data_IF_500139973034
#
_entry.id   IF_500139973034
#
_cell.length_a   1.000
_cell.length_b   1.000
_cell.length_c   1.000
_cell.angle_alpha   90.00
_cell.angle_beta   90.00
_cell.angle_gamma   90.00
#
_symmetry.space_group_name_H-M   'P 1'
#
loop_
_entity.id
_entity.type
_entity.pdbx_description
1 polymer ?
#
# COMPACT_ATOMS: atom_id res chain seq x y z
N UNK A 1 19.54 46.13 70.47
CA UNK A 1 19.16 45.90 71.52
C UNK A 1 17.92 45.74 71.23
N UNK A 2 17.45 44.73 71.83
CA UNK A 2 16.33 44.28 71.78
C UNK A 2 15.16 44.22 70.67
N UNK A 3 14.45 43.26 69.74
CA UNK A 3 13.54 42.01 70.02
C UNK A 3 12.51 42.92 70.29
N UNK A 4 11.23 42.32 69.30
CA UNK A 4 9.80 41.55 69.56
C UNK A 4 9.83 41.77 68.04
N UNK A 5 9.76 40.25 67.32
CA UNK A 5 8.87 38.68 68.35
C UNK A 5 7.29 39.36 67.89
N UNK A 6 6.69 39.26 66.46
CA UNK A 6 5.21 39.35 66.86
C UNK A 6 5.11 37.67 66.16
N UNK A 7 4.78 36.47 66.59
CA UNK A 7 4.16 35.45 66.61
C UNK A 7 3.11 35.28 65.17
N UNK A 8 3.38 34.98 64.17
CA UNK A 8 2.45 34.65 63.39
C UNK A 8 1.77 32.62 63.65
N UNK A 9 1.58 31.99 64.19
CA UNK A 9 1.22 30.67 64.73
C UNK A 9 0.06 30.98 63.01
N UNK A 10 0.27 30.51 62.24
CA UNK A 10 -0.99 29.15 61.68
C UNK A 10 0.14 27.94 61.31
N UNK A 11 -0.56 27.01 62.14
CA UNK A 11 -0.02 25.77 61.81
C UNK A 11 -0.33 25.60 60.21
N UNK A 12 0.27 25.08 59.46
CA UNK A 12 0.95 24.52 58.38
C UNK A 12 0.39 22.93 58.21
N UNK A 13 -0.77 22.71 58.36
CA UNK A 13 -1.51 21.89 58.12
C UNK A 13 -1.04 21.13 57.11
N UNK A 14 -0.89 19.74 57.29
CA UNK A 14 -0.15 19.32 56.38
C UNK A 14 -1.53 19.09 55.81
N UNK A 15 -1.64 20.06 54.33
CA UNK A 15 -2.36 19.37 52.94
C UNK A 15 -1.37 18.51 52.53
N UNK A 16 -1.36 17.45 52.94
CA UNK A 16 -1.10 15.94 51.78
C UNK A 16 -2.47 15.97 51.30
N UNK A 17 -2.41 16.86 49.89
CA UNK A 17 -3.13 16.24 49.04
C UNK A 17 -2.90 14.91 48.87
N UNK A 18 -3.81 14.23 49.35
CA UNK A 18 -4.01 12.90 49.15
C UNK A 18 -4.41 12.65 47.49
N UNK A 19 -3.39 12.87 46.37
CA UNK A 19 -3.64 12.10 45.01
C UNK A 19 -3.79 11.10 45.25
N UNK A 20 -5.67 10.62 45.15
CA UNK A 20 -5.80 9.33 44.34
C UNK A 20 -5.48 8.65 43.47
N UNK A 21 -4.39 7.67 43.53
CA UNK A 21 -3.47 7.12 42.98
C UNK A 21 -4.23 6.02 42.14
N UNK A 22 -4.78 6.62 40.75
CA UNK A 22 -5.69 5.65 39.83
C UNK A 22 -4.63 4.52 39.20
N UNK A 23 -4.85 3.84 38.50
CA UNK A 23 -4.11 3.01 37.23
C UNK A 23 -4.99 2.73 36.16
N UNK A 24 -4.36 3.67 35.28
CA UNK A 24 -5.24 4.06 33.83
C UNK A 24 -4.40 3.25 32.68
N UNK A 25 -4.78 1.80 32.14
CA UNK A 25 -4.12 1.40 30.95
C UNK A 25 -4.40 2.45 29.64
N UNK A 26 -3.18 2.68 29.24
CA UNK A 26 -3.23 3.38 28.15
C UNK A 26 -2.48 2.80 27.04
N UNK A 27 -3.24 3.10 25.39
CA UNK A 27 -2.03 2.48 24.42
C UNK A 27 -2.12 3.80 23.32
N UNK A 28 -0.79 3.17 23.06
CA UNK A 28 0.01 4.40 22.10
C UNK A 28 0.83 3.22 21.50
N UNK A 29 1.11 4.50 20.20
CA UNK A 29 2.01 3.50 18.94
C UNK A 29 3.49 4.33 19.62
N UNK A 30 4.56 2.80 19.87
CA UNK A 30 5.28 2.90 19.95
C UNK A 30 6.38 2.85 18.80
N UNK A 31 7.43 3.89 18.43
CA UNK A 31 8.52 3.85 17.66
C UNK A 31 9.68 3.37 17.90
N UNK A 32 10.03 1.96 17.51
CA UNK A 32 11.85 1.76 17.96
C UNK A 32 12.61 1.61 17.05
N UNK A 33 13.77 2.07 16.96
CA UNK A 33 14.60 1.93 15.62
C UNK A 33 15.35 1.07 15.48
N UNK A 34 15.43 0.53 14.64
CA UNK A 34 16.19 -0.84 14.35
C UNK A 34 17.38 -0.68 13.07
N UNK A 35 18.52 -0.99 13.58
CA UNK A 35 19.45 -0.96 12.50
C UNK A 35 19.80 -2.40 11.85
N UNK A 36 20.05 -2.37 10.66
CA UNK A 36 20.32 -3.49 9.82
C UNK A 36 21.20 -3.06 9.26
N UNK A 37 22.24 -4.68 8.72
CA UNK A 37 23.25 -4.34 8.08
C UNK A 37 23.21 -5.00 6.95
N UNK A 38 23.27 -4.62 5.79
CA UNK A 38 23.18 -4.77 4.15
C UNK A 38 23.39 -6.27 4.14
N UNK A 39 24.49 -7.18 4.63
CA UNK A 39 24.97 -8.20 4.78
C UNK A 39 23.90 -9.26 5.24
N UNK A 40 22.79 -8.69 6.43
CA UNK A 40 21.83 -9.67 6.71
C UNK A 40 20.49 -9.35 6.02
N UNK A 41 20.24 -8.57 4.85
CA UNK A 41 19.47 -8.25 3.86
C UNK A 41 19.58 -8.57 3.08
N UNK A 42 20.90 -8.48 2.63
CA UNK A 42 21.28 -9.94 1.41
C UNK A 42 21.47 -11.31 1.52
N UNK A 43 21.12 -11.80 2.21
CA UNK A 43 20.72 -13.13 2.98
C UNK A 43 20.17 -13.69 1.57
N UNK A 44 20.51 -15.08 0.78
CA UNK A 44 19.51 -15.35 0.58
C UNK A 44 17.89 -15.59 0.47
N UNK A 45 17.23 -15.65 -0.47
CA UNK A 45 15.53 -15.79 0.12
C UNK A 45 15.46 -17.40 -0.27
N UNK A 46 14.73 -17.97 0.74
CA UNK A 46 14.15 -19.49 0.34
C UNK A 46 12.49 -19.19 1.17
N UNK A 47 12.18 -20.46 0.64
CA UNK A 47 10.42 -20.77 1.20
C UNK A 47 11.02 -21.14 2.93
N UNK A 48 10.07 -20.56 3.96
CA UNK A 48 9.74 -20.81 5.17
C UNK A 48 8.66 -21.46 4.96
N UNK A 49 8.06 -22.07 6.68
CA UNK A 49 6.76 -22.78 6.70
C UNK A 49 5.51 -21.50 6.88
N UNK A 50 4.49 -21.84 6.28
CA UNK A 50 3.24 -20.70 6.59
C UNK A 50 3.04 -20.40 7.87
N UNK A 51 3.05 -19.06 8.10
CA UNK A 51 2.80 -18.21 9.54
C UNK A 51 1.49 -17.35 9.02
N UNK A 52 0.70 -16.95 10.05
CA UNK A 52 -0.95 -16.21 9.57
C UNK A 52 -0.40 -15.03 9.75
N UNK A 53 -1.51 -14.81 8.48
CA UNK A 53 -1.60 -12.89 8.99
C UNK A 53 -1.55 -12.07 9.87
N UNK A 54 -0.45 -11.18 9.78
CA UNK A 54 -0.91 -10.08 11.10
C UNK A 54 -0.96 -8.81 10.78
N UNK A 55 -0.40 -8.02 9.50
CA UNK A 55 0.20 -7.22 9.02
C UNK A 55 0.03 -7.29 7.34
N UNK A 56 -1.21 -7.69 6.82
CA UNK A 56 -1.38 -7.58 5.46
C UNK A 56 -1.45 -6.25 4.58
N UNK A 57 -0.63 -6.08 3.30
CA UNK A 57 -0.57 -5.30 2.71
C UNK A 57 -0.62 -5.79 1.35
N UNK A 58 0.04 -5.17 0.45
CA UNK A 58 -1.02 -5.54 -0.80
C UNK A 58 -0.74 -6.84 -1.28
N UNK A 59 -1.70 -7.07 -2.42
CA UNK A 59 -1.85 -8.45 -2.32
C UNK A 59 -1.82 -8.52 -4.66
N UNK A 60 -1.79 -9.97 -4.85
CA UNK A 60 -0.90 -9.77 -6.06
C UNK A 60 -1.44 -11.21 -6.54
N UNK A 61 -2.01 -11.31 -7.78
CA UNK A 61 -2.55 -12.57 -7.94
C UNK A 61 -2.06 -13.61 -9.30
N UNK A 62 -1.18 -14.76 -9.61
CA UNK A 62 -1.18 -15.20 -10.96
C UNK A 62 -1.28 -16.09 -10.50
N UNK A 63 -2.11 -17.12 -11.59
CA UNK A 63 -2.82 -17.93 -11.85
C UNK A 63 -3.52 -18.40 -10.63
N UNK A 64 -3.73 -19.60 -10.44
CA UNK A 64 -4.10 -20.28 -9.02
C UNK A 64 -3.39 -19.34 -7.76
N UNK A 65 -2.18 -18.55 -7.85
CA UNK A 65 -1.72 -18.66 -6.56
C UNK A 65 -1.81 -17.10 -6.03
N UNK A 66 -2.04 -16.86 -4.73
CA UNK A 66 -2.12 -15.54 -4.03
C UNK A 66 -0.74 -15.20 -3.49
N UNK A 67 -0.14 -14.21 -3.56
CA UNK A 67 0.54 -13.31 -3.08
C UNK A 67 -0.16 -12.50 -2.20
N UNK A 68 0.16 -12.25 -0.83
CA UNK A 68 0.41 -11.54 0.27
C UNK A 68 1.52 -10.86 1.00
N UNK A 69 1.73 -9.62 0.55
CA UNK A 69 2.62 -8.93 1.74
C UNK A 69 2.49 -8.57 3.05
N UNK A 70 3.18 -9.11 3.57
CA UNK A 70 3.09 -8.67 4.69
C UNK A 70 4.17 -7.46 5.10
N UNK A 71 3.55 -6.63 5.41
CA UNK A 71 4.32 -5.10 5.33
C UNK A 71 6.47 -5.15 6.17
N UNK A 72 6.89 -4.88 5.21
CA UNK A 72 8.02 -4.74 6.17
C UNK A 72 9.19 -6.05 6.19
N UNK A 73 8.06 -7.33 6.21
CA UNK A 73 8.71 -8.53 6.74
C UNK A 73 8.80 -9.95 5.13
N UNK A 74 7.86 -9.59 4.65
CA UNK A 74 7.91 -10.58 3.22
C UNK A 74 6.74 -11.07 2.62
N UNK A 75 5.94 -12.02 2.29
CA UNK A 75 5.44 -12.85 1.43
C UNK A 75 4.18 -13.83 2.09
N UNK A 76 3.54 -13.68 2.28
CA UNK A 76 2.67 -14.80 2.56
C UNK A 76 2.36 -15.43 0.93
N UNK A 77 2.52 -16.55 0.74
CA UNK A 77 2.09 -17.87 -0.57
C UNK A 77 1.08 -18.42 -0.40
N UNK A 78 -0.63 -18.76 -0.97
CA UNK A 78 -1.57 -19.39 -0.78
C UNK A 78 -1.68 -19.95 -2.40
N UNK A 79 -2.01 -21.46 -2.25
CA UNK A 79 -2.54 -22.15 -3.27
C UNK A 79 -4.36 -21.51 -3.11
N UNK A 80 -4.46 -21.11 -3.95
CA UNK A 80 -6.11 -20.97 -4.49
C UNK A 80 -6.93 -21.24 -5.27
N UNK A 81 -6.79 -22.48 -6.00
CA UNK A 81 -7.11 -23.40 -6.62
C UNK A 81 -8.75 -23.67 -6.40
N UNK A 82 -9.40 -23.46 -4.68
CA UNK A 82 -10.36 -23.57 -4.75
C UNK A 82 -9.99 -22.54 -3.88
N UNK A 83 -11.28 -21.33 -4.56
CA UNK A 83 -11.33 -19.68 -3.74
C UNK A 83 -12.11 -20.01 -2.19
N UNK A 84 -12.73 -21.32 -2.44
CA UNK A 84 -13.78 -21.55 -0.68
C UNK A 84 -13.01 -22.26 0.44
N UNK A 85 -11.66 -22.84 -0.27
CA UNK A 85 -10.37 -23.14 1.01
C UNK A 85 -9.63 -22.91 0.79
N UNK A 86 -8.91 -22.03 0.64
CA UNK A 86 -7.25 -21.36 0.05
C UNK A 86 -6.19 -22.16 1.17
N UNK A 87 -5.45 -22.45 0.57
CA UNK A 87 -4.58 -23.33 1.69
C UNK A 87 -3.28 -22.92 1.17
N UNK A 88 -2.40 -22.27 2.66
CA UNK A 88 -0.99 -21.72 2.73
C UNK A 88 -0.47 -22.72 2.29
N UNK A 89 0.96 -22.07 2.08
CA UNK A 89 2.07 -22.78 0.99
C UNK A 89 3.33 -22.54 1.70
N UNK A 90 3.89 -21.47 2.03
CA UNK A 90 4.86 -20.85 2.22
C UNK A 90 5.14 -19.75 2.95
N UNK A 91 6.02 -18.80 3.46
CA UNK A 91 6.51 -17.22 3.89
C UNK A 91 8.07 -17.46 3.45
N UNK A 92 8.00 -16.22 2.61
CA UNK A 92 9.26 -15.75 1.78
C UNK A 92 9.29 -14.29 2.88
N UNK A 93 10.72 -14.75 3.72
CA UNK A 93 11.04 -14.03 4.65
C UNK A 93 12.09 -12.82 3.77
N UNK A 94 11.19 -11.82 3.06
CA UNK A 94 11.88 -10.62 2.72
C UNK A 94 11.96 -9.22 3.18
N UNK A 95 13.21 -8.79 4.14
CA UNK A 95 13.25 -7.62 4.92
C UNK A 95 12.93 -6.61 3.60
N UNK A 96 11.94 -5.53 4.53
CA UNK A 96 11.82 -4.03 3.57
C UNK A 96 10.53 -4.42 2.45
N UNK A 97 10.09 -5.88 2.53
CA UNK A 97 9.41 -5.77 0.87
C UNK A 97 8.20 -4.94 1.54
N UNK A 98 7.67 -4.45 0.55
CA UNK A 98 6.49 -3.79 0.42
C UNK A 98 5.58 -3.90 -0.43
N UNK A 99 6.43 -4.00 -1.79
CA UNK A 99 5.53 -4.19 -3.33
C UNK A 99 6.48 -5.83 -4.41
N UNK A 100 4.96 -5.88 -4.76
CA UNK A 100 6.00 -7.29 -5.78
C UNK A 100 4.94 -7.15 -7.09
N UNK A 101 5.75 -8.00 -7.99
CA UNK A 101 4.78 -7.71 -9.13
C UNK A 101 5.56 -9.22 -10.04
N UNK A 102 4.65 -10.34 -10.87
CA UNK A 102 5.05 -11.32 -11.27
C UNK A 102 5.19 -11.70 -12.63
N UNK A 103 5.75 -11.94 -13.23
CA UNK A 103 5.94 -11.89 -14.96
C UNK A 103 6.73 -13.70 -14.93
N UNK A 104 5.72 -14.37 -15.70
CA UNK A 104 6.32 -16.12 -15.50
C UNK A 104 6.16 -16.37 -14.49
N UNK A 105 7.36 -16.91 -14.20
CA UNK A 105 7.42 -17.90 -13.02
C UNK A 105 8.67 -16.79 -12.10
N UNK A 106 8.68 -15.54 -12.27
CA UNK A 106 9.54 -15.20 -11.48
C UNK A 106 8.10 -13.73 -11.03
N UNK A 107 8.72 -13.76 -9.83
CA UNK A 107 8.18 -12.84 -8.63
C UNK A 107 9.31 -11.93 -8.53
N UNK A 108 9.29 -10.11 -8.59
CA UNK A 108 9.99 -9.38 -8.16
C UNK A 108 9.05 -8.71 -7.17
N UNK A 109 9.81 -8.77 -6.10
CA UNK A 109 10.03 -7.84 -4.60
C UNK A 109 10.91 -6.58 -4.37
N UNK A 110 10.45 -5.67 -4.04
CA UNK A 110 11.46 -4.79 -3.13
C UNK A 110 12.22 -5.42 -2.12
N UNK A 111 13.26 -5.02 -1.28
CA UNK A 111 13.89 -5.06 -0.51
C UNK A 111 14.95 -3.93 -0.28
N UNK A 112 14.00 -3.10 0.44
CA UNK A 112 14.84 -1.70 0.71
C UNK A 112 15.42 -0.94 -0.51
N UNK A 113 17.12 -1.14 -0.20
CA UNK A 113 17.12 -1.07 -1.81
C UNK A 113 17.56 -1.48 -2.97
N UNK A 114 17.19 -2.84 -2.31
CA UNK A 114 17.08 -3.72 -4.06
C UNK A 114 16.23 -4.60 -4.59
N UNK A 115 15.82 -4.77 -5.68
CA UNK A 115 14.95 -5.33 -5.97
C UNK A 115 15.33 -6.75 -6.11
N UNK A 116 14.66 -7.70 -5.94
CA UNK A 116 14.83 -9.09 -5.39
C UNK A 116 14.07 -9.82 -6.64
N UNK A 117 14.21 -11.10 -7.40
CA UNK A 117 14.22 -11.70 -8.48
C UNK A 117 13.68 -13.39 -7.94
N UNK A 118 12.83 -13.55 -7.54
CA UNK A 118 12.68 -14.77 -7.07
C UNK A 118 12.02 -15.84 -7.77
N UNK A 119 12.27 -17.18 -8.34
CA UNK A 119 11.92 -18.21 -8.69
C UNK A 119 10.58 -18.84 -7.95
N UNK A 120 9.29 -18.59 -8.99
CA UNK A 120 8.38 -19.10 -8.01
C UNK A 120 7.53 -20.41 -9.02
N UNK A 121 8.75 -20.72 -9.79
CA UNK A 121 7.80 -22.33 -10.94
C UNK A 121 7.54 -23.77 -9.56
N UNK A 122 8.19 -23.33 -8.54
CA UNK A 122 7.66 -24.43 -7.67
C UNK A 122 7.54 -23.42 -6.28
N UNK A 123 6.12 -23.69 -6.11
CA UNK A 123 6.24 -22.72 -5.07
C UNK A 123 5.63 -23.25 -3.42
N UNK A 124 6.44 -23.85 -3.19
CA UNK A 124 6.77 -25.08 -2.33
C UNK A 124 8.41 -24.96 -2.14
N UNK A 125 8.93 -24.54 -2.98
CA UNK A 125 10.89 -24.20 -2.81
C UNK A 125 10.66 -23.03 -3.81
N UNK A 126 10.65 -21.82 -3.56
CA UNK A 126 11.00 -20.53 -4.02
C UNK A 126 12.44 -20.44 -3.60
N UNK A 127 13.42 -19.91 -4.41
CA UNK A 127 13.96 -19.29 -4.15
C UNK A 127 14.62 -18.03 -5.13
N UNK A 128 15.56 -17.71 -4.15
CA UNK A 128 16.08 -16.01 -4.96
C UNK A 128 17.22 -16.03 -6.16
N UNK A 129 16.53 -15.58 -7.36
CA UNK A 129 17.66 -16.39 -8.98
C UNK A 129 18.50 -14.82 -8.93
N UNK A 130 18.13 -13.29 -8.54
CA UNK A 130 18.88 -12.71 -8.82
C UNK A 130 18.52 -11.41 -7.71
N UNK A 131 19.17 -10.23 -7.81
CA UNK A 131 19.38 -8.84 -6.76
C UNK A 131 19.84 -8.09 -7.40
N UNK A 132 18.81 -6.95 -8.05
CA UNK A 132 19.73 -6.24 -8.56
C UNK A 132 19.38 -4.77 -7.59
N UNK A 133 20.43 -3.86 -7.17
CA UNK A 133 20.18 -2.47 -6.62
C UNK A 133 18.78 -2.15 -7.40
N UNK A 134 17.74 -1.07 -6.87
CA UNK A 134 17.00 -0.17 -7.25
C UNK A 134 17.52 0.93 -7.29
N UNK A 135 18.46 0.89 -6.17
CA UNK A 135 19.68 2.11 -5.44
C UNK A 135 18.93 3.20 -4.90
N UNK A 136 17.79 2.90 -4.18
CA UNK A 136 16.55 3.91 -3.89
C UNK A 136 17.33 4.80 -2.45
N UNK A 137 17.88 4.68 -1.75
CA UNK A 137 18.46 5.02 -0.21
C UNK A 137 17.68 5.34 0.75
N UNK A 138 16.21 5.51 0.53
CA UNK A 138 15.30 6.13 1.50
C UNK A 138 14.11 5.52 1.30
N UNK A 139 13.18 5.49 2.47
CA UNK A 139 11.66 5.18 2.14
C UNK A 139 10.84 5.07 3.21
N UNK A 140 9.19 5.30 3.02
CA UNK A 140 8.53 5.55 4.08
C UNK A 140 7.53 4.49 3.97
N UNK A 141 7.16 3.96 4.87
CA UNK A 141 6.14 2.77 4.99
C UNK A 141 5.04 3.40 5.99
N UNK A 142 3.79 3.85 5.75
CA UNK A 142 2.65 4.22 6.58
C UNK A 142 3.66 5.19 6.94
N UNK A 143 3.86 5.34 8.45
CA UNK A 143 4.33 6.43 9.52
C UNK A 143 5.62 6.44 9.82
N UNK A 144 6.32 5.08 9.17
CA UNK A 144 7.33 4.48 9.52
C UNK A 144 8.57 5.25 8.67
N UNK A 145 9.63 5.60 8.73
CA UNK A 145 10.82 5.51 7.45
C UNK A 145 12.08 5.00 7.60
N UNK A 146 12.44 4.76 6.88
CA UNK A 146 13.55 4.34 6.31
C UNK A 146 14.65 4.50 5.67
N UNK A 147 16.16 4.67 5.69
CA UNK A 147 17.17 5.42 5.07
C UNK A 147 18.33 4.44 4.79
N UNK A 148 18.99 4.39 4.11
CA UNK A 148 20.61 3.48 3.56
C UNK A 148 21.36 4.62 4.02
N UNK A 149 22.61 4.28 4.97
CA UNK A 149 24.02 5.20 4.54
C UNK A 149 24.53 4.18 3.97
N UNK A 150 25.39 4.63 2.98
CA UNK A 150 26.24 4.14 2.29
C UNK A 150 27.78 3.85 2.79
N UNK A 151 28.14 5.03 4.02
CA UNK A 151 29.49 4.98 4.65
C UNK A 151 29.37 3.80 5.38
N UNK A 152 28.33 3.57 6.61
CA UNK A 152 28.38 2.72 7.18
C UNK A 152 27.77 1.26 6.95
N UNK A 153 27.23 1.06 5.71
CA UNK A 153 26.88 -0.11 5.15
C UNK A 153 25.21 -0.56 5.96
N UNK A 154 24.87 0.52 6.61
CA UNK A 154 23.36 -0.31 7.34
C UNK A 154 22.11 0.76 6.96
N UNK A 155 21.19 -0.01 6.80
CA UNK A 155 19.83 0.77 7.26
C UNK A 155 19.48 0.82 8.31
N UNK A 156 19.18 2.12 8.41
CA UNK A 156 18.40 2.87 9.64
C UNK A 156 16.69 2.42 9.24
N UNK A 157 15.55 1.95 9.86
CA UNK A 157 14.49 1.94 9.97
C UNK A 157 13.86 1.94 11.00
N UNK A 158 12.30 2.38 11.17
CA UNK A 158 11.59 1.97 12.01
C UNK A 158 10.38 0.87 12.26
N UNK A 159 10.42 0.57 13.30
CA UNK A 159 9.06 -0.39 13.53
C UNK A 159 7.87 0.31 14.65
N UNK A 160 6.81 0.29 13.67
CA UNK A 160 5.90 0.97 14.56
C UNK A 160 5.69 -0.48 15.35
N UNK A 161 4.35 -0.32 16.42
CA UNK A 161 3.67 -0.96 17.55
C UNK A 161 3.27 -0.58 18.12
N UNK A 162 1.84 -1.05 17.94
CA UNK A 162 0.83 -0.54 19.36
C UNK A 162 1.24 -0.96 20.83
N UNK A 163 1.45 -0.17 21.90
CA UNK A 163 2.26 -0.52 23.40
C UNK A 163 1.15 -0.38 24.20
N UNK A 164 0.25 -1.07 25.22
CA UNK A 164 -0.39 -0.65 26.26
C UNK A 164 0.53 -0.91 27.50
N UNK A 165 -0.06 0.35 28.28
CA UNK A 165 1.02 0.48 29.12
C UNK A 165 0.06 1.18 30.80
N UNK A 166 -0.11 0.24 31.74
CA UNK A 166 -0.70 0.45 32.59
C UNK A 166 -0.18 1.52 33.65
N UNK A 167 -0.36 3.08 33.55
CA UNK A 167 0.26 3.98 34.45
C UNK A 167 -0.52 4.36 35.60
N UNK A 168 0.20 4.38 36.85
CA UNK A 168 -0.47 5.31 38.31
C UNK A 168 -0.41 6.49 37.97
N UNK A 169 -1.71 7.32 37.73
CA UNK A 169 -2.09 8.57 37.92
C UNK A 169 -2.99 9.47 38.62
N UNK A 170 -3.26 10.25 38.75
CA UNK A 170 -3.81 11.21 39.80
C UNK A 170 -5.74 10.68 38.94
N UNK A 171 -6.72 10.85 40.00
CA UNK A 171 -7.65 10.49 39.73
C UNK A 171 -8.60 12.05 39.34
N UNK A 172 -7.77 12.95 39.11
CA UNK A 172 -8.67 14.28 39.24
C UNK A 172 -8.37 14.90 37.84
N UNK A 173 -6.72 14.26 37.33
CA UNK A 173 -6.06 15.16 35.92
C UNK A 173 -6.81 15.08 34.55
N UNK A 174 -7.08 16.07 34.49
CA UNK A 174 -7.69 16.49 33.30
C UNK A 174 -6.43 16.69 32.41
N UNK A 175 -6.19 15.53 31.74
CA UNK A 175 -4.83 15.46 30.59
C UNK A 175 -5.20 15.94 29.40
N UNK A 176 -4.75 16.62 28.88
CA UNK A 176 -4.65 16.82 27.11
C UNK A 176 -3.67 16.22 27.03
N UNK A 177 -3.73 14.41 27.03
CA UNK A 177 -3.04 13.98 26.12
C UNK A 177 -4.33 12.87 25.44
N UNK A 178 -4.09 13.52 24.17
CA UNK A 178 -5.51 13.17 23.18
C UNK A 178 -5.92 11.61 23.77
N UNK A 179 -7.00 11.62 24.10
CA UNK A 179 -7.62 10.22 24.20
C UNK A 179 -7.23 9.20 22.97
N UNK A 180 -7.16 8.12 22.52
CA UNK A 180 -6.84 7.47 21.53
C UNK A 180 -8.40 6.90 21.18
N UNK A 181 -9.34 8.01 21.08
CA UNK A 181 -10.74 7.79 20.69
C UNK A 181 -10.96 7.98 19.32
N UNK A 182 -9.84 8.12 18.32
CA UNK A 182 -9.99 8.36 16.87
C UNK A 182 -9.42 6.75 16.62
N UNK A 183 -10.02 6.02 16.04
CA UNK A 183 -9.62 5.09 15.05
C UNK A 183 -9.20 5.16 13.54
N UNK A 184 -8.49 5.80 13.97
CA UNK A 184 -7.53 6.53 12.56
C UNK A 184 -6.41 6.05 12.15
N UNK A 185 -6.49 5.30 10.79
CA UNK A 185 -6.07 4.49 10.12
C UNK A 185 -4.66 3.45 10.32
N UNK A 186 -5.39 2.41 10.94
CA UNK A 186 -4.74 1.42 10.34
C UNK A 186 -5.00 0.87 8.62
N UNK A 187 -5.71 1.91 7.86
CA UNK A 187 -5.73 1.68 7.00
C UNK A 187 -4.60 2.42 5.91
N UNK A 188 -4.01 1.64 4.94
CA UNK A 188 -3.15 2.31 3.84
C UNK A 188 -2.00 2.89 4.21
N UNK A 189 -0.96 1.91 4.69
CA UNK A 189 0.59 2.53 4.71
C UNK A 189 0.83 3.41 3.74
N UNK A 190 0.95 4.84 3.56
CA UNK A 190 1.40 5.77 2.72
C UNK A 190 2.98 5.04 2.26
N UNK A 191 3.06 5.10 0.93
CA UNK A 191 4.38 4.42 0.70
C UNK A 191 5.33 5.84 0.38
N UNK A 192 6.26 6.42 0.69
CA UNK A 192 6.77 7.58 -0.04
C UNK A 192 8.49 7.30 0.04
N UNK A 193 8.74 6.72 -1.06
CA UNK A 193 10.57 6.85 -0.84
C UNK A 193 11.55 8.04 -1.78
N UNK A 194 12.22 8.58 -1.52
CA UNK A 194 12.90 9.90 -1.91
C UNK A 194 14.56 9.35 -3.07
N UNK A 195 14.57 9.87 -4.26
CA UNK A 195 15.51 10.01 -5.09
C UNK A 195 16.87 9.09 -5.29
N UNK A 196 17.29 9.03 -6.60
CA UNK A 196 18.36 8.72 -6.88
C UNK A 196 19.36 9.86 -7.68
N UNK A 197 20.72 9.57 -8.37
CA UNK A 197 21.27 9.87 -8.64
C UNK A 197 21.93 9.17 -9.76
N UNK A 198 21.71 10.02 -11.54
CA UNK A 198 21.97 9.69 -12.68
C UNK A 198 22.94 9.06 -13.34
N UNK A 199 23.20 7.43 -13.81
CA UNK A 199 23.89 6.96 -15.33
C UNK A 199 23.04 6.76 -16.00
N UNK A 200 23.91 6.40 -17.39
CA UNK A 200 23.29 6.79 -18.87
C UNK A 200 23.79 5.07 -19.50
N UNK A 201 23.09 4.94 -20.37
CA UNK A 201 22.94 4.14 -22.26
C UNK A 201 23.37 2.68 -22.40
N UNK A 202 22.52 1.51 -22.60
CA UNK A 202 22.85 1.09 -23.84
C UNK A 202 21.78 0.16 -24.57
N UNK A 203 21.34 -0.23 -25.71
CA UNK A 203 20.07 -1.34 -26.56
C UNK A 203 20.58 -2.30 -26.86
N UNK A 204 19.66 -3.55 -26.97
CA UNK A 204 19.37 -4.63 -27.75
C UNK A 204 17.90 -5.26 -28.10
N UNK A 205 17.43 -5.46 -28.79
CA UNK A 205 16.25 -6.60 -29.08
C UNK A 205 15.84 -7.85 -28.69
N UNK A 206 14.08 -7.62 -28.65
CA UNK A 206 13.36 -9.07 -27.94
C UNK A 206 13.00 -10.48 -29.02
N UNK A 207 12.89 -11.14 -28.29
CA UNK A 207 11.73 -11.73 -28.43
C UNK A 207 9.82 -12.61 -27.60
N UNK A 208 8.84 -12.35 -28.27
CA UNK A 208 8.18 -13.08 -27.39
C UNK A 208 7.52 -12.91 -26.57
N UNK A 209 6.44 -13.01 -26.41
CA UNK A 209 5.02 -12.47 -25.13
C UNK A 209 4.73 -13.22 -24.05
N UNK A 210 4.70 -12.71 -22.90
CA UNK A 210 4.95 -13.04 -21.59
C UNK A 210 3.79 -12.89 -20.82
N UNK A 211 3.77 -13.98 -19.81
CA UNK A 211 2.44 -14.27 -19.40
C UNK A 211 2.53 -12.80 -17.87
N UNK A 212 2.06 -12.44 -17.47
CA UNK A 212 1.83 -11.80 -16.29
C UNK A 212 0.85 -11.74 -15.15
N UNK A 213 1.09 -11.68 -14.48
CA UNK A 213 0.05 -11.52 -12.63
C UNK A 213 -0.81 -10.14 -12.46
N UNK A 214 -1.44 -10.15 -11.70
CA UNK A 214 -2.74 -8.95 -11.49
C UNK A 214 -2.43 -8.29 -10.33
N UNK A 215 -2.23 -7.46 -10.32
CA UNK A 215 -2.02 -6.33 -8.80
C UNK A 215 -3.25 -5.96 -8.28
N UNK A 216 -3.29 -5.17 -6.96
CA UNK A 216 -4.18 -4.55 -5.94
C UNK A 216 -4.14 -3.50 -6.84
N UNK A 217 -4.93 -2.14 -6.55
CA UNK A 217 -5.30 -0.78 -6.77
C UNK A 217 -4.17 -0.60 -6.42
N UNK A 218 -3.65 -0.84 -5.52
CA UNK A 218 -2.47 0.30 -4.53
C UNK A 218 -0.59 -0.08 -5.48
N UNK A 219 -0.81 -0.94 -6.21
CA UNK A 219 -0.14 -1.35 -6.90
C UNK A 219 1.21 -0.30 -7.20
N UNK A 220 2.76 -0.56 -6.59
CA UNK A 220 3.76 0.58 -7.28
C UNK A 220 4.32 0.11 -8.37
N UNK A 221 4.14 -1.38 -8.80
CA UNK A 221 4.78 -2.25 -9.82
C UNK A 221 4.14 -2.30 -10.25
N UNK A 222 4.21 -2.04 -12.23
CA UNK A 222 3.63 -2.34 -12.69
C UNK A 222 4.50 -2.93 -13.99
N UNK A 223 3.67 -3.90 -15.06
CA UNK A 223 4.50 -4.57 -15.79
C UNK A 223 3.98 -4.44 -17.38
N UNK A 224 4.72 -3.74 -18.74
CA UNK A 224 4.12 -4.08 -19.73
C UNK A 224 5.24 -4.33 -20.46
N UNK A 225 5.06 -5.29 -21.78
CA UNK A 225 5.95 -6.12 -22.39
C UNK A 225 7.20 -6.65 -21.55
N UNK A 226 8.55 -6.58 -22.21
CA UNK A 226 9.51 -6.81 -20.97
C UNK A 226 10.35 -5.78 -20.06
N UNK A 227 9.32 -4.96 -19.58
CA UNK A 227 9.39 -3.32 -19.00
C UNK A 227 8.89 -3.96 -17.59
N UNK A 228 9.87 -4.35 -16.76
CA UNK A 228 9.05 -3.53 -14.93
C UNK A 228 9.29 -2.16 -14.62
N UNK A 229 7.86 -1.34 -14.12
CA UNK A 229 8.20 -0.03 -13.67
C UNK A 229 7.63 -0.01 -12.39
N UNK A 230 9.09 0.22 -11.56
CA UNK A 230 8.96 0.59 -10.16
C UNK A 230 8.41 2.06 -9.95
N UNK A 231 7.37 2.97 -9.48
CA UNK A 231 7.77 4.14 -8.66
C UNK A 231 7.53 4.36 -7.40
N UNK A 232 8.47 5.12 -7.42
CA UNK A 232 8.97 6.25 -5.62
C UNK A 232 8.06 7.16 -5.61
N UNK A 233 8.12 7.97 -4.57
CA UNK A 233 7.24 9.53 -4.25
C UNK A 233 7.26 9.80 -6.00
N UNK A 234 9.02 10.04 -5.95
CA UNK A 234 9.50 11.42 -7.08
C UNK A 234 9.89 10.57 -8.09
N UNK A 235 10.14 9.29 -8.84
CA UNK A 235 10.76 9.01 -9.73
C UNK A 235 9.98 7.70 -10.37
N UNK A 236 10.01 6.91 -11.50
CA UNK A 236 9.78 5.87 -12.13
C UNK A 236 11.19 5.03 -12.35
N UNK A 237 11.52 3.94 -11.94
CA UNK A 237 12.58 3.39 -12.19
C UNK A 237 12.22 2.37 -12.98
N UNK A 238 12.91 1.72 -14.28
CA UNK A 238 13.01 1.04 -15.14
C UNK A 238 13.15 -0.20 -14.88
N UNK A 239 13.24 -1.66 -15.27
CA UNK A 239 13.80 -2.72 -15.11
C UNK A 239 13.76 -3.38 -16.65
N UNK A 240 14.87 -3.81 -17.09
CA UNK A 240 14.66 -5.00 -18.29
C UNK A 240 14.26 -6.08 -17.87
N UNK A 241 12.85 -6.94 -18.25
CA UNK A 241 13.07 -7.98 -17.44
C UNK A 241 12.51 -8.86 -18.98
N UNK A 242 13.45 -8.45 -20.06
CA UNK A 242 13.35 -9.39 -21.84
C UNK A 242 14.30 -10.76 -20.61
N UNK A 243 15.12 -11.10 -19.90
CA UNK A 243 15.40 -12.57 -19.08
C UNK A 243 14.35 -12.22 -17.56
N UNK A 244 13.36 -12.89 -17.72
CA UNK A 244 12.63 -12.71 -16.33
C UNK A 244 14.16 -12.29 -15.29
N UNK A 245 14.50 -13.81 -15.23
CA UNK A 245 15.46 -14.06 -13.74
C UNK A 245 16.64 -13.11 -13.99
N UNK A 246 16.62 -12.44 -14.79
CA UNK A 246 17.71 -11.47 -14.75
C UNK A 246 17.35 -9.66 -14.75
N UNK A 247 16.65 -9.49 -13.80
CA UNK A 247 15.85 -7.89 -14.67
C UNK A 247 17.80 -6.66 -14.52
N UNK A 248 17.27 -5.96 -15.34
CA UNK A 248 18.94 -5.67 -15.67
C UNK A 248 17.97 -3.97 -15.61
N UNK A 249 18.60 -3.15 -14.49
CA UNK A 249 18.34 -1.61 -13.93
C UNK A 249 18.14 -0.57 -15.36
N UNK A 250 17.40 -0.35 -15.98
CA UNK A 250 17.22 0.81 -16.99
C UNK A 250 17.05 2.31 -17.01
N UNK A 251 16.42 3.26 -17.26
CA UNK A 251 16.29 4.33 -17.17
C UNK A 251 15.50 4.55 -16.02
N UNK A 252 16.13 6.18 -15.11
CA UNK A 252 15.00 6.82 -14.28
C UNK A 252 14.55 7.79 -14.64
N UNK A 253 13.05 8.03 -14.63
CA UNK A 253 12.09 9.57 -15.15
C UNK A 253 12.12 9.87 -13.85
N UNK A 254 12.00 11.14 -13.59
CA UNK A 254 11.92 11.90 -12.46
C UNK A 254 10.08 12.55 -12.54
N UNK A 255 9.67 12.10 -11.35
CA UNK A 255 8.32 12.79 -11.33
C UNK A 255 7.88 13.18 -10.42
N UNK A 256 7.18 14.38 -10.07
CA UNK A 256 7.18 15.71 -9.26
C UNK A 256 5.97 15.55 -8.28
N UNK A 257 5.31 14.71 -8.23
CA UNK A 257 3.74 14.98 -7.21
C UNK A 257 3.51 14.16 -6.55
N UNK A 258 4.50 13.54 -5.99
CA UNK A 258 4.07 12.72 -4.83
C UNK A 258 3.69 11.54 -4.82
N UNK A 259 4.14 10.12 -5.88
CA UNK A 259 3.15 9.05 -6.62
C UNK A 259 3.08 8.55 -5.75
N UNK A 260 1.89 7.77 -5.58
CA UNK A 260 1.70 6.53 -5.15
C UNK A 260 1.00 5.51 -5.63
N UNK A 261 0.81 5.64 -7.22
CA UNK A 261 0.46 3.79 -7.69
C UNK A 261 0.26 3.98 -9.36
N UNK A 262 0.45 3.33 -9.76
CA UNK A 262 0.98 2.96 -11.16
C UNK A 262 -0.15 1.92 -11.62
N UNK A 263 -0.80 2.37 -12.56
CA UNK A 263 -1.74 1.59 -13.19
C UNK A 263 -1.26 1.44 -14.87
N UNK A 264 -1.02 0.13 -15.80
CA UNK A 264 -0.93 -0.12 -17.07
C UNK A 264 -2.41 -0.30 -17.40
N UNK A 265 -2.43 0.57 -18.75
CA UNK A 265 -3.62 -0.14 -19.42
C UNK A 265 -3.43 0.50 -20.89
N UNK A 266 -3.60 -0.84 -21.95
CA UNK A 266 -3.24 -0.67 -22.66
C UNK A 266 -1.75 -0.43 -23.10
N UNK A 267 -1.73 0.96 -24.13
CA UNK A 267 0.14 1.08 -24.29
C UNK A 267 0.16 2.54 -23.22
N UNK A 268 0.02 2.89 -22.25
CA UNK A 268 -0.03 3.38 -21.66
C UNK A 268 -0.16 3.73 -19.97
N UNK A 269 0.33 4.33 -19.33
CA UNK A 269 0.87 3.75 -17.76
C UNK A 269 -0.21 5.63 -17.08
N UNK A 270 -0.73 5.31 -16.39
CA UNK A 270 -1.61 5.82 -15.49
C UNK A 270 -0.79 6.00 -14.05
N UNK A 271 -0.28 7.10 -13.89
CA UNK A 271 0.63 7.01 -12.40
C UNK A 271 -0.08 8.09 -11.15
N UNK A 272 -1.13 7.61 -10.53
CA UNK A 272 -1.45 8.14 -9.49
C UNK A 272 -0.54 9.00 -8.64
N UNK A 273 -1.00 10.12 -8.36
CA UNK A 273 -0.43 11.06 -6.94
C UNK A 273 -1.33 11.91 -6.19
N UNK A 274 -0.47 11.97 -4.95
CA UNK A 274 -1.33 13.01 -3.87
C UNK A 274 -2.23 14.46 -4.66
N UNK A 275 -1.72 14.88 -5.78
CA UNK A 275 -2.35 15.60 -6.40
C UNK A 275 -2.56 15.44 -7.82
N UNK A 276 -2.65 14.75 -8.58
CA UNK A 276 -3.26 14.90 -9.63
C UNK A 276 -2.46 13.05 -10.57
N UNK A 277 -2.65 12.90 -11.55
CA UNK A 277 -2.41 11.44 -12.44
C UNK A 277 -1.87 12.10 -13.62
N UNK A 278 -0.13 11.08 -13.73
CA UNK A 278 0.68 11.20 -14.64
C UNK A 278 -0.02 10.61 -16.31
N UNK A 279 0.20 11.05 -17.37
CA UNK A 279 -0.47 9.87 -18.05
C UNK A 279 0.55 9.64 -19.08
N UNK A 280 1.55 8.78 -18.94
CA UNK A 280 2.37 8.34 -19.91
C UNK A 280 2.21 7.18 -21.16
N UNK A 281 2.99 7.40 -22.08
CA UNK A 281 3.27 6.99 -23.57
C UNK A 281 3.96 5.49 -23.36
N UNK A 282 3.58 4.32 -23.22
CA UNK A 282 4.67 3.22 -23.10
C UNK A 282 4.66 2.17 -24.54
N UNK A 283 4.60 2.86 -25.46
CA UNK A 283 4.65 2.29 -26.73
C UNK A 283 6.24 1.73 -27.41
N UNK A 284 7.01 2.91 -26.40
CA UNK A 284 8.47 2.23 -26.52
C UNK A 284 8.61 2.57 -24.99
N UNK A 285 8.15 0.89 -24.70
CA UNK A 285 8.52 0.46 -22.78
C UNK A 285 10.03 1.09 -22.68
N UNK A 286 10.92 0.92 -22.54
CA UNK A 286 12.12 1.51 -22.56
C UNK A 286 12.28 3.05 -22.48
N UNK A 287 11.30 3.73 -23.02
CA UNK A 287 11.56 5.30 -23.10
C UNK A 287 9.80 5.86 -23.03
N UNK A 288 9.42 5.81 -21.78
CA UNK A 288 7.94 6.43 -21.23
C UNK A 288 8.07 7.86 -21.74
N UNK A 289 6.75 8.49 -22.19
CA UNK A 289 7.12 9.09 -22.72
C UNK A 289 5.31 10.13 -21.99
N UNK A 290 5.73 10.98 -21.54
CA UNK A 290 4.33 11.72 -20.90
C UNK A 290 3.43 12.54 -21.85
N UNK A 291 2.12 12.39 -21.73
CA UNK A 291 1.52 12.60 -22.74
C UNK A 291 0.89 13.67 -22.26
N UNK A 292 0.56 13.63 -20.76
CA UNK A 292 -0.58 14.95 -20.17
C UNK A 292 0.06 14.77 -18.49
N UNK A 293 -0.67 15.61 -17.76
CA UNK A 293 -0.68 15.44 -16.25
C UNK A 293 -2.37 16.01 -16.27
N UNK A 294 -2.81 15.29 -15.32
CA UNK A 294 -4.35 15.61 -14.98
C UNK A 294 -4.21 15.88 -13.45
N UNK A 295 -4.47 17.41 -13.07
CA UNK A 295 -4.23 17.82 -11.68
C UNK A 295 -5.64 17.47 -11.28
N UNK A 296 -6.28 17.58 -9.33
CA UNK A 296 -7.40 17.66 -8.92
C UNK A 296 -6.55 18.33 -7.69
N UNK A 297 -7.70 18.48 -6.48
CA UNK A 297 -7.94 18.47 -5.45
C UNK A 297 -6.97 17.49 -4.75
N UNK A 298 -5.44 17.99 -3.63
CA UNK A 298 -4.94 16.99 -3.03
C UNK A 298 -5.85 16.04 -2.80
N UNK A 299 -5.12 14.75 -3.06
CA UNK A 299 -5.74 13.30 -2.51
C UNK A 299 -5.25 12.40 -2.37
N UNK A 300 -5.43 10.73 -1.91
CA UNK A 300 -4.39 9.59 -2.12
C UNK A 300 -5.98 8.52 -2.91
N UNK A 301 -5.41 8.22 -4.11
CA UNK A 301 -6.38 7.66 -4.89
C UNK A 301 -5.42 6.86 -5.74
N UNK A 302 -5.71 5.50 -5.54
CA UNK A 302 -5.92 4.74 -6.79
C UNK A 302 -6.81 4.99 -7.81
N UNK A 303 -6.05 4.68 -9.52
CA UNK A 303 -6.53 4.66 -10.59
C UNK A 303 -7.12 3.49 -10.90
N UNK A 304 -8.36 3.34 -11.83
CA UNK A 304 -8.31 2.24 -12.69
C UNK A 304 -8.66 2.85 -13.96
N UNK A 305 -8.71 2.24 -14.81
CA UNK A 305 -9.07 2.88 -16.26
C UNK A 305 -9.57 1.62 -17.30
N UNK A 306 -10.69 1.92 -17.45
CA UNK A 306 -11.74 1.23 -18.87
C UNK A 306 -12.32 2.06 -19.73
N UNK A 307 -11.60 1.87 -21.07
CA UNK A 307 -11.89 2.15 -22.24
C UNK A 307 -11.85 3.96 -22.27
N UNK A 308 -12.72 4.72 -22.20
CA UNK A 308 -12.06 5.89 -22.22
C UNK A 308 -12.52 6.82 -21.14
N UNK A 309 -12.73 6.13 -19.66
CA UNK A 309 -13.06 6.46 -18.66
C UNK A 309 -11.70 5.88 -17.89
N UNK A 310 -11.39 7.15 -16.59
CA UNK A 310 -10.27 6.80 -15.40
C UNK A 310 -11.19 7.12 -14.53
N UNK A 311 -11.38 6.17 -13.59
CA UNK A 311 -11.80 6.12 -12.01
C UNK A 311 -10.42 6.50 -11.19
N UNK A 312 -11.19 7.61 -10.31
CA UNK A 312 -9.81 8.27 -9.24
C UNK A 312 -10.90 8.28 -8.25
N UNK A 313 -10.58 7.62 -7.04
CA UNK A 313 -11.68 7.69 -5.96
C UNK A 313 -10.41 9.02 -4.88
N UNK A 314 -11.07 9.98 -4.80
CA UNK A 314 -10.12 11.19 -3.70
C UNK A 314 -11.03 11.22 -2.27
N UNK A 315 -9.84 11.09 -1.56
CA UNK A 315 -10.33 11.39 -0.20
C UNK A 315 -9.80 12.59 0.65
N UNK A 316 -10.96 13.11 1.16
CA UNK A 316 -10.35 14.31 1.54
C UNK A 316 -10.30 14.64 3.32
N UNK A 317 -8.61 14.18 3.58
CA UNK A 317 -8.29 13.81 5.09
C UNK A 317 -7.28 14.81 5.34
N UNK A 318 -6.55 14.83 6.91
CA UNK A 318 -5.84 16.27 7.19
C UNK A 318 -4.62 15.16 6.88
N UNK A 319 -4.93 13.56 6.44
CA UNK A 319 -3.08 12.96 6.03
C UNK A 319 -3.11 13.20 4.44
N UNK A 320 -4.43 13.09 3.90
CA UNK A 320 -4.29 12.97 2.37
C UNK A 320 -5.56 13.90 1.88
N UNK A 321 -4.72 14.78 1.41
CA UNK A 321 -6.17 16.40 1.03
C UNK A 321 -6.13 17.52 1.99
N UNK A 322 -6.90 18.08 1.97
CA UNK A 322 -7.81 18.78 2.69
C UNK A 322 -8.44 18.47 3.39
N UNK A 323 -8.43 18.88 4.46
CA UNK A 323 -8.99 18.41 5.92
C UNK A 323 -11.00 19.26 5.72
N UNK A 324 -11.65 18.22 5.48
CA UNK A 324 -13.06 19.27 5.22
C UNK A 324 -13.40 18.87 3.68
N UNK A 325 -13.09 18.74 2.68
CA UNK A 325 -13.14 18.30 1.37
C UNK A 325 -14.07 17.23 1.13
N UNK A 326 -15.11 16.64 0.65
CA UNK A 326 -15.87 16.20 0.32
C UNK A 326 -15.41 14.54 -0.31
N UNK A 327 -15.22 13.86 -0.10
CA UNK A 327 -14.76 12.41 -0.58
C UNK A 327 -15.81 12.55 -1.49
N UNK A 328 -15.20 11.66 -2.80
CA UNK A 328 -15.33 11.59 -4.26
C UNK A 328 -14.90 10.72 -4.95
N UNK A 329 -16.17 9.50 -5.79
CA UNK A 329 -15.01 9.45 -7.36
C UNK A 329 -15.72 10.09 -8.63
N UNK A 330 -14.18 10.37 -8.86
CA UNK A 330 -14.26 11.36 -9.78
C UNK A 330 -14.18 10.28 -11.37
N UNK A 331 -14.79 10.18 -11.81
CA UNK A 331 -15.18 9.82 -13.30
C UNK A 331 -14.12 10.83 -14.48
N UNK A 332 -13.06 10.81 -15.02
CA UNK A 332 -12.02 11.64 -15.95
C UNK A 332 -12.33 10.92 -17.47
N UNK A 333 -13.10 11.63 -18.36
CA UNK A 333 -13.11 11.33 -19.59
C UNK A 333 -11.15 11.27 -19.77
N UNK A 334 -11.02 10.27 -20.85
CA UNK A 334 -9.81 10.57 -20.94
C UNK A 334 -9.70 9.99 -22.44
N UNK A 335 -10.85 9.98 -23.49
CA UNK A 335 -10.87 10.04 -24.82
C UNK A 335 -9.93 10.50 -25.11
N UNK A 336 -9.04 11.38 -25.07
CA UNK A 336 -8.02 12.36 -25.18
C UNK A 336 -6.94 12.47 -24.35
N UNK A 337 -5.92 11.48 -24.20
CA UNK A 337 -4.94 11.29 -23.31
C UNK A 337 -3.86 12.40 -23.28
N UNK A 338 -3.82 13.62 -24.18
CA UNK A 338 -3.43 14.55 -23.87
C UNK A 338 -4.18 15.69 -23.27
N UNK A 339 -5.70 15.38 -22.95
CA UNK A 339 -6.73 16.53 -22.06
C UNK A 339 -7.49 16.23 -21.70
N UNK A 340 -7.29 14.86 -20.58
CA UNK A 340 -8.04 14.79 -19.91
C UNK A 340 -9.36 15.84 -18.83
N UNK A 341 -9.90 14.79 -18.22
CA UNK A 341 -11.00 16.08 -18.03
C UNK A 341 -11.94 15.15 -16.76
N UNK A 342 -12.51 16.01 -15.82
CA UNK A 342 -13.96 15.61 -14.91
C UNK A 342 -15.17 15.34 -15.65
N UNK A 343 -15.79 14.17 -16.25
CA UNK A 343 -16.82 14.21 -16.60
C UNK A 343 -18.27 14.06 -15.30
N UNK A 344 -18.02 13.45 -14.27
CA UNK A 344 -18.74 13.71 -13.16
C UNK A 344 -17.63 13.05 -11.93
N UNK A 345 -18.63 13.79 -11.11
CA UNK A 345 -17.89 13.11 -9.48
C UNK A 345 -19.20 12.93 -8.69
N UNK A 346 -18.80 11.39 -8.15
CA UNK A 346 -19.77 11.16 -7.11
C UNK A 346 -20.04 10.89 -5.40
N UNK A 347 -20.31 11.13 -5.00
CA UNK A 347 -20.02 11.68 -3.34
C UNK A 347 -19.65 9.97 -2.79
N UNK A 348 -18.79 9.72 -2.12
CA UNK A 348 -18.22 8.69 -1.19
C UNK A 348 -17.70 9.04 0.14
N UNK A 349 -17.58 7.67 1.00
CA UNK A 349 -16.98 7.70 2.29
C UNK A 349 -15.75 7.28 2.53
N UNK A 350 -14.88 7.78 2.84
CA UNK A 350 -13.78 7.52 3.18
C UNK A 350 -13.06 6.25 2.09
N UNK A 351 -13.12 6.53 0.80
CA UNK A 351 -12.34 5.48 -0.14
C UNK A 351 -10.75 5.27 -0.31
N UNK A 352 -10.59 4.21 -0.10
CA UNK A 352 -8.98 3.65 -0.22
C UNK A 352 -8.66 3.11 -1.45
N UNK A 353 -9.45 1.82 -1.91
CA UNK A 353 -9.35 0.88 -2.81
C UNK A 353 -10.14 0.76 -4.21
N UNK A 354 -10.06 0.33 -5.35
CA UNK A 354 -10.63 0.70 -6.37
C UNK A 354 -10.44 -0.60 -7.68
N UNK A 355 -11.07 -1.09 -8.13
CA UNK A 355 -10.91 -2.51 -8.87
C UNK A 355 -12.12 -2.77 -9.99
N UNK A 356 -11.87 -2.49 -11.32
CA UNK A 356 -13.16 -2.68 -12.18
C UNK A 356 -12.82 -4.16 -13.20
N UNK A 357 -14.05 -4.70 -13.23
CA UNK A 357 -14.07 -5.91 -14.38
C UNK A 357 -15.44 -5.50 -14.60
N UNK A 358 -14.99 -4.76 -15.73
CA UNK A 358 -16.38 -3.76 -16.54
C UNK A 358 -17.57 -4.55 -16.71
N UNK A 359 -18.60 -4.53 -16.39
CA UNK A 359 -19.22 -3.75 -16.33
C UNK A 359 -18.87 -2.96 -14.51
N UNK A 360 -18.78 -4.01 -14.12
CA UNK A 360 -18.75 -3.90 -12.20
C UNK A 360 -17.77 -3.36 -12.19
N UNK A 361 -17.77 -2.12 -11.27
CA UNK A 361 -17.25 -1.40 -10.54
C UNK A 361 -16.68 -1.66 -8.60
N UNK A 362 -15.64 -1.92 -7.92
CA UNK A 362 -15.69 -2.15 -6.72
C UNK A 362 -15.05 -0.87 -5.80
N UNK A 363 -15.48 -0.48 -4.57
CA UNK A 363 -14.31 0.31 -4.05
C UNK A 363 -14.60 0.43 -2.82
N UNK A 364 -13.52 0.14 -2.33
CA UNK A 364 -13.29 0.09 -0.73
C UNK A 364 -13.45 1.29 -0.38
N UNK A 365 -13.81 1.84 1.01
CA UNK A 365 -14.44 2.71 1.75
C UNK A 365 -14.22 1.87 3.06
N UNK A 366 -13.39 1.92 3.45
CA UNK A 366 -12.25 1.87 4.87
C UNK A 366 -13.83 0.76 5.71
N UNK A 367 -13.89 1.74 6.58
CA UNK A 367 -15.03 1.50 7.80
C UNK A 367 -16.38 1.19 7.29
N UNK A 368 -17.08 2.27 6.12
CA UNK A 368 -17.93 1.97 5.61
C UNK A 368 -18.26 0.68 4.16
N UNK A 369 -17.52 -0.27 4.41
CA UNK A 369 -16.99 -1.54 3.49
C UNK A 369 -16.69 -1.24 2.44
N UNK A 370 -17.25 -2.23 1.52
CA UNK A 370 -16.79 -2.29 0.05
C UNK A 370 -18.33 -2.34 -0.46
N UNK A 371 -17.90 -1.17 -1.66
CA UNK A 371 -19.28 -1.29 -2.37
C UNK A 371 -19.42 -1.82 -3.76
N UNK A 372 -20.28 -2.04 -4.15
CA UNK A 372 -20.51 -2.56 -5.84
C UNK A 372 -21.17 -1.47 -6.58
N UNK A 373 -21.07 -1.29 -7.93
CA UNK A 373 -21.21 -0.44 -8.98
C UNK A 373 -21.28 -0.95 -9.84
N UNK A 374 -22.95 -0.51 -10.74
CA UNK A 374 -22.83 -0.66 -11.87
C UNK A 374 -21.93 0.84 -12.85
N UNK A 375 -21.35 0.39 -13.37
CA UNK A 375 -20.35 0.95 -13.88
C UNK A 375 -20.88 1.03 -15.99
N UNK A 376 -21.68 0.63 -16.19
CA UNK A 376 -22.27 0.32 -17.71
C UNK A 376 -22.46 1.72 -18.46
N UNK A 377 -22.93 2.42 -17.36
CA UNK A 377 -22.94 3.96 -17.86
C UNK A 377 -22.34 4.96 -17.23
N UNK A 378 -20.73 5.44 -16.72
CA UNK A 378 -19.95 5.91 -16.30
C UNK A 378 -20.57 7.00 -15.99
N UNK A 379 -21.71 7.70 -16.19
CA UNK A 379 -22.13 9.07 -16.34
C UNK A 379 -23.44 8.96 -15.34
N UNK A 380 -24.01 7.91 -15.34
CA UNK A 380 -25.00 7.52 -13.98
C UNK A 380 -24.52 6.00 -13.57
N UNK A 381 -23.61 5.78 -12.30
CA UNK A 381 -23.55 5.40 -11.78
C UNK A 381 -24.21 4.68 -10.66
N UNK A 382 -24.25 3.61 -10.31
CA UNK A 382 -25.72 3.45 -9.41
C UNK A 382 -24.76 1.53 -8.51
N UNK A 383 -24.63 2.46 -7.20
CA UNK A 383 -24.66 1.29 -6.28
C UNK A 383 -25.70 0.08 -6.33
N UNK A 384 -25.19 -1.47 -6.37
CA UNK A 384 -25.87 -2.34 -6.62
C UNK A 384 -26.00 -2.79 -4.98
N UNK A 385 -24.24 -2.92 -4.33
CA UNK A 385 -24.55 -3.55 -2.95
C UNK A 385 -23.72 -3.08 -2.20
N UNK A 386 -23.38 -2.93 -0.70
CA UNK A 386 -22.54 -2.62 -0.04
C UNK A 386 -22.12 -3.42 1.05
N UNK A 387 -20.96 -3.78 1.77
CA UNK A 387 -20.91 -4.83 2.59
C UNK A 387 -20.32 -4.11 3.78
N UNK A 388 -21.29 -4.01 4.91
CA UNK A 388 -20.88 -2.86 6.03
C UNK A 388 -19.53 -3.62 6.58
N UNK A 389 -19.41 -4.72 7.01
CA UNK A 389 -18.56 -4.96 7.99
C UNK A 389 -17.42 -5.68 6.99
N UNK A 390 -16.95 -5.20 6.09
CA UNK A 390 -15.81 -5.72 5.44
C UNK A 390 -14.55 -4.08 5.26
N UNK A 391 -13.63 -3.90 6.73
CA UNK A 391 -13.04 -2.83 6.56
C UNK A 391 -11.84 -2.77 5.06
N UNK A 392 -12.57 -2.54 4.55
CA UNK A 392 -11.94 -3.16 2.71
C UNK A 392 -10.75 -2.00 2.22
N UNK A 393 -9.96 -2.24 1.73
CA UNK A 393 -8.60 -1.08 1.78
C UNK A 393 -8.18 -1.26 0.28
N UNK A 394 -7.78 -2.76 -0.35
CA UNK A 394 -7.58 -3.14 -1.66
C UNK A 394 -8.12 -4.20 -2.31
N UNK A 395 -8.25 -3.99 -3.43
CA UNK A 395 -9.70 -5.46 -4.38
C UNK A 395 -8.72 -5.89 -5.19
N UNK A 396 -9.30 -6.84 -5.99
CA UNK A 396 -8.76 -7.33 -7.03
C UNK A 396 -9.93 -8.18 -7.62
N UNK A 397 -10.46 -7.63 -9.03
CA UNK A 397 -11.19 -8.60 -9.47
C UNK A 397 -10.89 -9.32 -10.28
N UNK A 398 -11.16 -10.47 -10.68
CA UNK A 398 -10.86 -11.90 -11.33
C UNK A 398 -11.94 -12.74 -12.43
N UNK A 399 -12.72 -11.87 -13.07
CA UNK A 399 -13.71 -12.38 -14.02
C UNK A 399 -15.06 -12.83 -13.24
N UNK A 400 -14.85 -13.32 -11.76
CA UNK A 400 -16.08 -14.50 -11.29
C UNK A 400 -15.63 -14.21 -10.01
N UNK A 401 -14.58 -13.83 -9.24
CA UNK A 401 -14.12 -14.13 -8.19
C UNK A 401 -13.29 -12.66 -7.69
N UNK A 402 -13.82 -12.10 -6.37
CA UNK A 402 -13.53 -10.88 -6.11
C UNK A 402 -12.38 -11.28 -4.41
N UNK A 403 -11.39 -10.58 -4.73
CA UNK A 403 -10.29 -10.40 -3.40
C UNK A 403 -10.32 -9.27 -3.31
N UNK A 404 -10.60 -9.22 -1.46
CA UNK A 404 -10.95 -8.29 -1.32
C UNK A 404 -10.53 -8.30 0.20
N UNK A 405 -9.17 -7.34 0.43
CA UNK A 405 -8.21 -7.23 1.77
C UNK A 405 -8.79 -6.11 2.89
N UNK A 406 -9.17 -6.35 3.73
CA UNK A 406 -10.02 -5.83 4.82
C UNK A 406 -8.81 -5.82 6.07
N UNK A 407 -9.44 -4.95 7.47
CA UNK A 407 -8.50 -5.11 8.96
C UNK A 407 -8.36 -6.58 9.30
N UNK A 408 -8.92 -7.42 8.85
CA UNK A 408 -8.69 -8.56 9.60
C UNK A 408 -8.50 -9.85 8.82
N UNK A 409 -8.59 -9.17 7.68
CA UNK A 409 -8.21 -10.26 6.72
C UNK A 409 -8.60 -10.13 5.23
N UNK A 410 -7.97 -11.40 4.53
CA UNK A 410 -8.45 -11.41 3.20
C UNK A 410 -9.96 -12.19 2.80
N UNK A 411 -10.83 -11.55 2.19
CA UNK A 411 -12.38 -12.36 1.72
C UNK A 411 -12.14 -12.25 0.37
N UNK A 412 -13.03 -13.40 0.14
CA UNK A 412 -13.17 -13.83 -1.57
C UNK A 412 -14.80 -13.96 -1.52
N UNK A 413 -15.15 -13.43 -2.56
CA UNK A 413 -16.48 -13.52 -3.27
C UNK A 413 -16.84 -14.06 -4.29
N UNK A 414 -17.76 -14.78 -4.86
CA UNK A 414 -18.13 -14.91 -5.81
C UNK A 414 -19.15 -14.03 -6.09
N UNK A 415 -18.52 -13.34 -7.28
CA UNK A 415 -19.54 -12.16 -8.42
C UNK A 415 -19.89 -12.73 -9.59
N UNK A 416 -19.77 -13.83 -10.19
CA UNK A 416 -20.85 -14.05 -11.00
C UNK A 416 -22.06 -13.93 -11.45
N UNK A 417 -23.00 -13.73 -10.24
CA UNK A 417 -23.66 -12.27 -10.36
C UNK A 417 -23.46 -11.13 -10.08
N UNK A 418 -23.30 -9.99 -10.44
CA UNK A 418 -22.77 -8.69 -9.82
C UNK A 418 -23.58 -8.52 -8.28
N UNK A 419 -25.04 -8.63 -8.77
CA UNK A 419 -26.25 -7.49 -8.05
C UNK A 419 -26.31 -8.24 -7.01
N UNK A 420 -25.09 -9.80 -6.98
CA UNK A 420 -25.87 -10.63 -5.59
C UNK A 420 -24.01 -11.41 -5.18
N UNK A 421 -23.49 -10.74 -4.84
CA UNK A 421 -22.14 -11.40 -4.50
C UNK A 421 -22.24 -12.12 -3.30
N UNK A 422 -21.53 -13.38 -3.14
CA UNK A 422 -21.77 -14.38 -2.04
C UNK A 422 -19.64 -14.58 -1.72
N UNK A 423 -19.95 -14.33 -0.65
CA UNK A 423 -18.55 -15.00 0.57
C UNK A 423 -18.00 -16.50 -0.29
N UNK A 424 -16.66 -16.65 -0.01
CA UNK A 424 -16.80 -18.00 -0.30
C UNK A 424 -15.80 -18.23 0.90
N UNK A 425 -14.89 -17.72 1.06
CA UNK A 425 -14.14 -17.44 2.00
C UNK A 425 -13.12 -16.37 2.80
N UNK A 426 -12.64 -16.53 3.71
CA UNK A 426 -12.06 -15.65 4.66
C UNK A 426 -10.66 -16.34 4.97
N UNK A 427 -9.75 -15.20 4.90
CA UNK A 427 -8.39 -15.66 5.87
C UNK A 427 -7.85 -14.81 6.32
N UNK A 428 -8.15 -15.06 7.80
CA UNK A 428 -7.79 -14.24 9.18
C UNK A 428 -6.48 -13.93 9.17
N UNK A 429 -6.64 -12.21 9.13
CA UNK A 429 -5.23 -11.81 9.56
C UNK A 429 -5.38 -11.57 11.53
N UNK A 430 -4.57 -11.80 12.49
CA UNK A 430 -4.33 -11.76 13.51
C UNK A 430 -4.22 -10.13 13.78
N UNK A 431 -5.11 -10.36 14.96
CA UNK A 431 -4.85 -8.38 15.58
C UNK A 431 -3.57 -8.58 16.31
N UNK A 432 -2.64 -7.65 16.00
CA UNK A 432 -1.38 -7.14 17.09
C UNK A 432 -1.80 -7.14 18.22
N UNK A 433 -1.07 -7.81 18.80
CA UNK A 433 -1.53 -8.32 20.54
C UNK A 433 -0.53 -6.54 21.42
#
# INVERSE_FOLDING_TARGET
MKAYILLLLLPLVYLTSCTDNCEQTRTYRKYTSVQLFISDIRQPISSAPPQSLVEPGKLYVKGQYLFIVEVKKGIHVFDNSNPANPRAISFLPIPGNVDIAVRDNILYADSYIDLVALDISNPTAIKEVNRTETGFTNGRVGRTYWSYDKQTMKIYDQREEIATETVKTDCEGTFNVLPYLVPIAWFGRYYESFAFADVAYNSVSAPTAPTTGTGGSMARFAITSNQLYVVNNSSLQLFDITDPATPVKGKTVNLNWNVETIFPYRTNLFIGTTTGMYIYDVVNPAEPKQLSAFSHVRSCDPVVVHENYAYVTLRGTSTCGVAGTQDVLDVVDISNLTAPRVAKSYPLETPYGLGIDYPTLFVCQGNKGLSVFDASNPLDLKVQQTFANVNAFDVIPLSKTLLTIGKDGLYQYDYSNPVALRLLSKIDARQPN
#
